data_IF_055359185306
#
_entry.id   IF_055359185306
#
_cell.length_a   1.000
_cell.length_b   1.000
_cell.length_c   1.000
_cell.angle_alpha   90.00
_cell.angle_beta   90.00
_cell.angle_gamma   90.00
#
_symmetry.space_group_name_H-M   'P 1'
#
loop_
_entity.id
_entity.type
_entity.pdbx_description
1 polymer ?
#
# COMPACT_ATOMS: atom_id res chain seq x y z
N UNK A 1 1.89 13.61 41.98
CA UNK A 1 2.54 13.97 40.87
C UNK A 1 2.42 12.16 40.15
N UNK A 2 1.41 11.82 40.08
CA UNK A 2 0.99 10.41 39.11
C UNK A 2 1.40 10.36 37.79
N UNK A 3 2.82 10.67 37.44
CA UNK A 3 3.24 9.93 35.74
C UNK A 3 2.92 8.68 35.90
N UNK A 4 1.84 8.14 35.41
CA UNK A 4 1.84 6.75 35.11
C UNK A 4 2.35 6.51 33.65
N UNK A 5 3.08 6.34 32.92
CA UNK A 5 3.40 6.02 31.65
C UNK A 5 2.25 5.14 31.02
N UNK A 6 1.54 6.24 30.40
CA UNK A 6 0.82 5.80 29.38
C UNK A 6 1.80 4.65 27.84
N UNK A 7 2.54 4.04 27.99
CA UNK A 7 2.54 3.15 27.22
C UNK A 7 1.61 3.52 25.89
N UNK A 8 1.99 3.47 24.60
CA UNK A 8 1.09 3.86 23.85
C UNK A 8 0.13 2.58 23.60
N UNK A 9 -1.01 2.24 24.53
CA UNK A 9 -1.92 1.68 24.30
C UNK A 9 -2.66 1.71 22.85
N UNK A 10 -2.36 1.21 21.87
CA UNK A 10 -2.67 1.00 20.54
C UNK A 10 -3.88 0.30 20.91
N UNK A 11 -5.02 0.55 20.20
CA UNK A 11 -6.19 0.16 20.83
C UNK A 11 -6.38 -1.12 19.47
N UNK A 12 -5.67 -2.41 19.72
CA UNK A 12 -5.70 -3.63 19.25
C UNK A 12 -6.64 -3.91 18.22
N UNK A 13 -7.48 -3.92 18.87
CA UNK A 13 -9.13 -3.79 18.13
C UNK A 13 -9.20 -2.69 17.28
N UNK A 14 -8.85 -1.66 17.44
CA UNK A 14 -9.01 -0.20 15.96
C UNK A 14 -7.96 -0.21 14.97
N UNK A 15 -6.59 -0.68 15.61
CA UNK A 15 -5.48 -0.84 14.72
C UNK A 15 -5.66 -2.18 13.90
N UNK A 16 -5.99 -3.28 14.52
CA UNK A 16 -6.32 -4.32 12.96
C UNK A 16 -7.15 -4.27 12.32
N UNK A 17 -8.54 -3.43 13.07
CA UNK A 17 -9.85 -2.67 12.08
C UNK A 17 -8.98 -1.68 10.88
N UNK A 18 -8.34 -0.87 11.39
CA UNK A 18 -8.06 -0.31 10.64
C UNK A 18 -6.87 -0.96 9.00
N UNK A 19 -5.93 -1.65 9.34
CA UNK A 19 -5.26 -2.32 8.82
C UNK A 19 -5.95 -3.56 7.82
N UNK A 20 -7.12 -3.83 8.57
CA UNK A 20 -7.92 -4.78 7.42
C UNK A 20 -8.42 -3.96 6.67
N UNK A 21 -9.34 -2.82 7.07
CA UNK A 21 -9.94 -1.61 5.65
C UNK A 21 -8.37 -1.36 5.03
N UNK A 22 -8.07 -0.88 5.26
CA UNK A 22 -6.56 -0.58 4.36
C UNK A 22 -6.33 -1.24 3.44
N UNK A 23 -5.99 -3.45 3.54
CA UNK A 23 -5.51 -3.89 3.03
C UNK A 23 -7.03 -4.15 2.02
N UNK A 24 -7.79 -4.21 2.53
CA UNK A 24 -9.37 -4.03 1.30
C UNK A 24 -9.88 -3.32 0.62
N UNK A 25 -8.88 -1.91 0.71
CA UNK A 25 -8.95 -0.68 0.19
C UNK A 25 -8.20 -0.87 -0.55
N UNK A 26 -6.55 -1.32 -0.98
CA UNK A 26 -5.86 -1.56 -1.80
C UNK A 26 -5.82 -2.33 -2.58
N UNK A 27 -6.69 -3.68 -2.16
CA UNK A 27 -7.12 -5.34 -2.88
C UNK A 27 -8.05 -4.63 -4.16
N UNK A 28 -9.01 -3.65 -3.91
CA UNK A 28 -9.91 -3.26 -4.36
C UNK A 28 -9.51 -2.13 -5.71
N UNK A 29 -8.07 -1.09 -5.30
CA UNK A 29 -7.48 -0.43 -5.84
C UNK A 29 -6.65 -0.87 -7.02
N UNK A 30 -5.84 -2.40 -6.79
CA UNK A 30 -5.33 -2.64 -7.80
C UNK A 30 -6.41 -3.88 -8.43
N UNK A 31 -6.99 -4.44 -7.89
CA UNK A 31 -8.45 -4.58 -9.09
C UNK A 31 -8.50 -3.62 -10.52
N UNK A 32 -9.18 -2.54 -9.60
CA UNK A 32 -9.46 -1.44 -10.43
C UNK A 32 -8.37 -0.58 -11.18
N UNK A 33 -7.27 -0.87 -10.86
CA UNK A 33 -6.26 -0.01 -11.63
C UNK A 33 -5.96 -1.34 -12.77
N UNK A 34 -5.53 -2.46 -12.10
CA UNK A 34 -5.86 -4.10 -13.51
C UNK A 34 -6.47 -3.56 -14.59
N UNK A 35 -7.98 -3.60 -14.39
CA UNK A 35 -9.16 -2.99 -15.07
C UNK A 35 -8.58 -1.71 -15.89
N UNK A 36 -9.09 -0.84 -15.27
CA UNK A 36 -8.49 0.56 -16.44
C UNK A 36 -7.01 0.26 -17.04
N UNK A 37 -5.84 -0.10 -16.67
CA UNK A 37 -5.00 -0.44 -17.43
C UNK A 37 -5.25 -1.27 -18.61
N UNK A 38 -5.94 -2.17 -18.72
CA UNK A 38 -6.59 -3.67 -19.77
C UNK A 38 -6.83 -2.36 -20.96
N UNK A 39 -8.29 -1.68 -20.70
CA UNK A 39 -8.77 -1.14 -21.10
C UNK A 39 -7.95 0.23 -21.78
N UNK A 40 -7.16 0.84 -21.48
CA UNK A 40 -6.13 1.77 -22.03
C UNK A 40 -5.31 0.79 -23.23
N UNK A 41 -4.48 -0.05 -22.76
CA UNK A 41 -3.75 -0.87 -23.96
C UNK A 41 -5.02 -1.08 -25.28
N UNK A 42 -5.93 -1.91 -24.95
CA UNK A 42 -7.52 -2.34 -26.01
C UNK A 42 -7.39 -0.72 -26.73
N UNK A 43 -7.63 0.24 -26.54
CA UNK A 43 -7.63 1.48 -26.67
C UNK A 43 -6.65 1.93 -27.53
N UNK A 44 -5.10 1.53 -27.18
CA UNK A 44 -4.39 1.93 -28.15
C UNK A 44 -3.81 1.09 -29.03
N UNK A 45 -4.21 -0.48 -29.04
CA UNK A 45 -4.14 -1.24 -29.69
C UNK A 45 -5.25 -0.77 -31.15
N UNK A 46 -6.68 -0.29 -30.51
CA UNK A 46 -7.61 0.28 -31.62
C UNK A 46 -6.77 0.86 -32.92
N UNK A 47 -5.42 1.65 -32.51
CA UNK A 47 -4.83 2.48 -33.24
C UNK A 47 -5.57 3.18 -34.02
N UNK A 48 -6.65 4.35 -33.01
CA UNK A 48 -7.65 5.56 -33.24
C UNK A 48 -7.31 6.44 -34.08
N UNK A 49 -6.00 6.42 -34.19
CA UNK A 49 -5.31 7.75 -34.75
C UNK A 49 -4.84 7.44 -36.30
N UNK A 50 -5.30 6.18 -37.01
CA UNK A 50 -4.51 5.76 -37.85
C UNK A 50 -3.24 6.13 -38.89
N UNK A 51 -3.38 4.99 -39.85
CA UNK A 51 -1.97 5.29 -40.47
C UNK A 51 -1.51 6.53 -41.15
N UNK A 52 -2.29 7.60 -41.10
CA UNK A 52 -1.87 9.46 -41.58
C UNK A 52 -0.59 9.81 -41.16
N UNK A 53 -0.42 11.10 -41.80
CA UNK A 53 0.62 11.78 -41.35
C UNK A 53 0.28 12.71 -39.60
N UNK A 54 -0.91 12.92 -39.78
CA UNK A 54 -1.92 13.06 -38.64
C UNK A 54 -1.61 12.09 -37.55
N UNK A 55 -1.87 11.10 -37.53
CA UNK A 55 -1.95 10.01 -36.78
C UNK A 55 -0.46 9.83 -36.20
N UNK A 56 0.44 9.62 -37.29
CA UNK A 56 1.77 9.62 -36.63
C UNK A 56 2.46 10.81 -35.98
N UNK A 57 1.91 11.75 -36.43
CA UNK A 57 2.32 12.74 -35.31
C UNK A 57 1.47 12.52 -33.94
N UNK A 58 0.27 12.12 -33.83
CA UNK A 58 -0.29 12.20 -32.74
C UNK A 58 0.25 10.87 -32.02
N UNK A 59 1.03 9.86 -32.18
CA UNK A 59 1.61 8.82 -31.73
C UNK A 59 2.35 9.47 -31.44
N UNK A 60 3.32 9.64 -32.33
CA UNK A 60 5.12 10.41 -32.04
C UNK A 60 4.76 11.72 -30.74
N UNK A 61 4.01 12.82 -30.44
CA UNK A 61 3.73 13.04 -28.99
C UNK A 61 3.05 12.41 -27.91
N UNK A 62 2.05 11.52 -27.99
CA UNK A 62 1.35 10.93 -27.25
C UNK A 62 1.93 9.53 -26.58
N UNK A 63 2.98 8.84 -26.97
CA UNK A 63 3.99 8.21 -27.01
C UNK A 63 5.29 8.20 -26.75
N UNK A 64 5.59 9.30 -27.11
CA UNK A 64 6.51 10.30 -27.18
C UNK A 64 7.09 10.00 -25.74
N UNK A 65 8.64 9.77 -25.38
CA UNK A 65 9.20 9.56 -23.93
C UNK A 65 8.63 8.31 -23.16
N UNK A 66 8.11 7.74 -23.96
CA UNK A 66 7.19 6.49 -23.21
C UNK A 66 6.27 7.00 -22.04
N UNK A 67 5.66 8.16 -22.03
CA UNK A 67 4.54 9.22 -21.45
C UNK A 67 3.42 8.28 -20.67
N UNK A 68 2.69 7.43 -21.05
CA UNK A 68 1.49 7.07 -21.22
C UNK A 68 2.10 5.58 -20.43
N UNK A 69 2.97 5.10 -21.07
CA UNK A 69 3.70 3.65 -20.38
C UNK A 69 4.51 3.68 -18.88
N UNK A 70 4.83 4.74 -19.00
CA UNK A 70 5.49 5.49 -18.02
C UNK A 70 5.02 5.66 -16.66
N UNK A 71 3.27 6.25 -16.82
CA UNK A 71 2.68 6.86 -16.01
C UNK A 71 1.34 5.70 -15.30
N UNK A 72 1.52 4.90 -16.19
CA UNK A 72 0.86 3.39 -16.31
C UNK A 72 1.62 2.36 -15.28
N UNK A 73 2.98 2.50 -14.87
CA UNK A 73 4.14 1.61 -14.50
C UNK A 73 4.21 2.28 -13.02
N UNK A 74 4.12 3.89 -13.53
CA UNK A 74 3.92 4.31 -11.86
C UNK A 74 3.26 3.79 -10.95
N UNK A 75 1.94 3.90 -11.25
CA UNK A 75 0.67 3.43 -11.09
C UNK A 75 1.02 2.53 -10.25
N UNK A 76 0.98 1.40 -10.92
CA UNK A 76 1.58 0.35 -10.74
C UNK A 76 2.35 -0.04 -9.31
N UNK A 77 3.46 0.55 -9.65
CA UNK A 77 4.54 0.57 -8.41
C UNK A 77 4.08 1.10 -7.48
N UNK A 78 3.40 2.24 -7.29
CA UNK A 78 2.43 2.75 -6.43
C UNK A 78 1.70 1.84 -5.47
N UNK A 79 0.80 1.13 -6.47
CA UNK A 79 -0.62 0.51 -5.55
C UNK A 79 0.49 -0.94 -4.59
N UNK A 80 1.39 -1.56 -5.43
CA UNK A 80 2.07 -2.47 -4.77
C UNK A 80 3.10 -1.95 -3.55
N UNK A 81 3.08 -0.82 -3.19
CA UNK A 81 3.86 0.14 -2.13
C UNK A 81 2.73 0.33 -1.25
N UNK A 82 1.53 0.69 -2.16
CA UNK A 82 0.42 0.87 -0.51
C UNK A 82 0.06 -0.71 -0.19
N UNK A 83 0.09 -1.98 -0.81
CA UNK A 83 -0.05 -3.54 -0.48
C UNK A 83 0.73 -3.94 0.14
N UNK A 84 1.95 -3.59 -0.12
CA UNK A 84 3.14 -4.27 0.91
C UNK A 84 3.07 -3.36 2.69
N UNK A 85 2.44 -2.26 2.22
CA UNK A 85 2.60 -1.49 3.47
C UNK A 85 2.03 -1.92 4.69
N UNK A 86 0.83 -2.58 4.33
CA UNK A 86 0.23 -2.67 5.36
C UNK A 86 0.44 -3.96 5.97
N UNK A 87 1.20 -5.18 5.56
CA UNK A 87 1.73 -6.18 6.43
C UNK A 87 2.64 -5.76 7.01
N UNK A 88 3.59 -4.71 6.63
CA UNK A 88 4.77 -4.25 7.10
C UNK A 88 4.54 -3.35 8.79
N UNK A 89 3.40 -2.70 8.41
CA UNK A 89 2.25 -2.24 9.81
C UNK A 89 1.75 -3.45 10.61
N UNK A 90 1.53 -4.03 10.15
CA UNK A 90 0.96 -5.26 11.28
C UNK A 90 2.41 -5.97 12.32
N UNK A 91 2.85 -6.16 11.06
CA UNK A 91 4.21 -6.95 11.84
C UNK A 91 5.16 -6.06 12.76
N UNK A 92 5.41 -4.74 12.42
CA UNK A 92 5.72 -3.93 13.30
C UNK A 92 5.08 -3.76 14.55
N UNK A 93 3.73 -3.60 14.72
CA UNK A 93 3.01 -3.26 15.79
C UNK A 93 2.67 -4.79 16.61
N UNK A 94 2.74 -5.73 15.91
CA UNK A 94 2.81 -7.04 16.48
C UNK A 94 4.58 -7.43 17.49
N UNK A 95 5.32 -7.06 16.67
CA UNK A 95 6.88 -7.21 17.38
C UNK A 95 7.16 -5.89 18.67
N UNK A 96 6.13 -4.64 18.67
CA UNK A 96 5.89 -3.91 19.73
C UNK A 96 5.31 -4.54 21.09
N UNK A 97 4.30 -5.20 20.86
CA UNK A 97 3.50 -5.66 21.53
C UNK A 97 3.80 -6.93 22.19
N UNK A 98 4.61 -7.70 21.37
CA UNK A 98 5.19 -8.74 21.92
C UNK A 98 6.68 -8.43 22.81
N UNK A 99 7.40 -7.61 22.52
CA UNK A 99 8.34 -6.58 23.35
C UNK A 99 7.62 -6.52 24.48
N UNK A 100 6.83 -5.56 24.97
CA UNK A 100 5.91 -4.92 25.71
C UNK A 100 5.44 -6.44 26.87
N UNK A 101 4.79 -7.33 26.09
CA UNK A 101 4.89 -8.49 26.93
C UNK A 101 6.19 -9.42 27.92
N UNK A 102 7.01 -9.46 27.01
CA UNK A 102 8.07 -10.26 27.24
C UNK A 102 8.83 -9.16 28.91
N UNK A 103 8.67 -7.89 28.64
CA UNK A 103 9.14 -6.94 29.68
C UNK A 103 8.65 -7.11 30.69
N UNK A 104 6.90 -6.88 30.60
CA UNK A 104 6.00 -6.92 31.66
C UNK A 104 6.15 -8.28 32.58
N UNK A 105 6.27 -9.77 31.42
CA UNK A 105 6.78 -11.24 32.13
C UNK A 105 7.61 -10.89 33.13
N UNK A 106 8.85 -10.14 32.80
CA UNK A 106 10.20 -10.10 32.97
C UNK A 106 10.44 -9.45 34.43
N UNK A 107 9.52 -8.25 34.24
CA UNK A 107 9.75 -7.56 35.66
C UNK A 107 8.68 -8.42 36.54
N UNK A 108 7.52 -9.11 36.38
CA UNK A 108 6.72 -9.66 37.39
C UNK A 108 7.24 -10.56 37.56
N UNK A 109 8.33 -11.34 37.12
CA UNK A 109 8.55 -12.64 37.93
C UNK A 109 10.11 -11.94 38.62
N UNK A 110 10.47 -11.10 38.85
CA UNK A 110 11.45 -10.84 39.55
C UNK A 110 11.14 -9.62 40.69
N UNK A 111 10.05 -9.29 40.48
CA UNK A 111 9.09 -8.80 41.49
C UNK A 111 8.51 -9.90 42.35
N UNK A 112 8.54 -11.17 42.17
CA UNK A 112 8.32 -12.44 42.92
C UNK A 112 9.59 -12.87 43.95
N UNK A 113 10.68 -12.95 43.38
CA UNK A 113 11.75 -13.48 43.50
C UNK A 113 12.33 -12.63 44.94
N UNK A 114 11.86 -11.41 45.47
CA UNK A 114 11.92 -10.54 46.19
C UNK A 114 11.17 -10.90 47.92
#
# INVERSE_FOLDING_TARGET
MNGLNRGVLVSKLEFYRGVSVWNTTVTDMEVTYHERMAEIEELHAAAPWGDGTEGLAFHRSYLGDGAPTTLLDNGKHTIRQLADLGPRVRKGVENLVGTDTAIAENVRNSVREV
#
